data_IF_546653709657
#
_entry.id   IF_546653709657
#
_cell.length_a   1.000
_cell.length_b   1.000
_cell.length_c   1.000
_cell.angle_alpha   90.00
_cell.angle_beta   90.00
_cell.angle_gamma   90.00
#
_symmetry.space_group_name_H-M   'P 1'
#
loop_
_entity.id
_entity.type
_entity.pdbx_description
1 polymer ?
#
# COMPACT_ATOMS: atom_id res chain seq x y z
N UNK A 1 -2.11 -7.66 -13.94
CA UNK A 1 -2.73 -8.52 -12.64
C UNK A 1 -4.32 -7.69 -12.31
N UNK A 2 -4.51 -6.63 -12.77
CA UNK A 2 -6.56 -6.12 -12.32
C UNK A 2 -7.22 -7.38 -13.84
N UNK A 3 -6.96 -7.76 -15.40
CA UNK A 3 -7.18 -8.01 -16.26
C UNK A 3 -7.57 -9.50 -15.79
N UNK A 4 -6.28 -10.19 -15.05
CA UNK A 4 -6.30 -11.65 -14.56
C UNK A 4 -6.69 -12.31 -14.03
N UNK A 5 -7.23 -11.17 -12.89
CA UNK A 5 -7.92 -11.12 -11.69
C UNK A 5 -9.69 -11.25 -12.34
N UNK A 6 -9.82 -10.25 -13.21
CA UNK A 6 -11.39 -10.29 -13.48
C UNK A 6 -11.47 -11.46 -14.44
N UNK A 7 -10.55 -12.22 -15.32
CA UNK A 7 -10.19 -13.40 -16.24
C UNK A 7 -10.77 -14.96 -15.31
N UNK A 8 -10.12 -14.48 -14.74
CA UNK A 8 -10.63 -15.69 -13.30
C UNK A 8 -11.31 -15.65 -12.52
N UNK A 9 -12.40 -15.06 -13.13
CA UNK A 9 -13.22 -14.31 -12.15
C UNK A 9 -13.62 -13.40 -10.81
N UNK A 10 -12.44 -12.98 -10.64
CA UNK A 10 -12.88 -12.05 -9.12
C UNK A 10 -12.60 -10.77 -9.78
N UNK A 11 -13.18 -10.04 -8.41
CA UNK A 11 -13.22 -8.59 -8.41
C UNK A 11 -11.67 -8.04 -8.35
N UNK A 12 -11.58 -6.66 -8.94
CA UNK A 12 -10.16 -5.86 -9.20
C UNK A 12 -10.33 -4.47 -9.28
N UNK A 13 -9.77 -3.93 -8.70
CA UNK A 13 -9.15 -2.23 -9.40
C UNK A 13 -7.84 -1.70 -8.65
N UNK A 14 -7.49 -1.05 -9.52
CA UNK A 14 -6.18 -0.34 -9.31
C UNK A 14 -6.17 1.00 -8.28
N UNK A 15 -4.95 1.34 -7.92
CA UNK A 15 -4.81 2.45 -7.13
C UNK A 15 -3.10 3.22 -7.29
N UNK A 16 -3.24 3.91 -8.28
CA UNK A 16 -1.69 4.62 -7.95
C UNK A 16 -1.86 5.74 -7.25
N UNK A 17 -0.54 5.55 -5.85
CA UNK A 17 -0.07 6.38 -5.19
C UNK A 17 1.42 5.90 -4.95
N UNK A 18 1.98 7.48 -4.71
CA UNK A 18 3.53 7.41 -4.09
C UNK A 18 3.62 7.33 -2.54
N UNK A 19 3.83 5.64 -2.44
CA UNK A 19 4.23 5.78 -0.31
C UNK A 19 4.41 5.93 0.06
N UNK A 20 6.35 6.57 -0.58
CA UNK A 20 7.24 7.25 0.28
C UNK A 20 6.51 8.67 0.78
N UNK A 21 5.52 9.55 0.50
CA UNK A 21 5.04 10.40 1.05
C UNK A 21 3.77 10.31 1.80
N UNK A 22 3.51 10.81 2.87
CA UNK A 22 2.27 10.86 3.57
C UNK A 22 0.99 11.04 2.74
N UNK A 23 0.90 12.03 1.77
CA UNK A 23 0.45 12.51 0.91
C UNK A 23 -0.01 11.60 -0.25
N UNK A 24 0.77 10.39 -0.48
CA UNK A 24 0.30 10.05 -1.15
C UNK A 24 -0.57 8.55 -0.48
N UNK A 25 0.26 8.66 0.87
CA UNK A 25 -0.73 7.16 1.46
C UNK A 25 -2.31 7.71 1.77
N UNK A 26 -2.07 9.42 2.07
CA UNK A 26 -3.62 9.80 2.26
C UNK A 26 -4.31 9.35 0.93
N UNK A 27 -3.88 9.91 -0.14
CA UNK A 27 -4.75 9.44 -1.58
C UNK A 27 -5.03 7.98 -1.91
N UNK A 28 -3.96 7.67 -1.13
CA UNK A 28 -4.47 5.75 -1.71
C UNK A 28 -5.59 5.64 -1.12
N UNK A 29 -5.77 5.61 0.53
CA UNK A 29 -7.03 5.58 1.05
C UNK A 29 -8.36 6.54 0.87
N UNK A 30 -8.29 7.59 0.42
CA UNK A 30 -9.61 8.18 -0.58
C UNK A 30 -9.99 7.25 -1.68
N UNK A 31 -8.95 7.16 -2.38
CA UNK A 31 -9.21 6.27 -3.91
C UNK A 31 -9.75 5.23 -3.43
N UNK A 32 -9.23 4.18 -2.51
CA UNK A 32 -9.63 3.27 -1.51
C UNK A 32 -10.97 2.98 -1.33
N UNK A 33 -11.04 3.73 -0.46
CA UNK A 33 -12.95 4.06 -0.08
C UNK A 33 -13.62 4.55 -0.99
N UNK A 34 -13.33 5.27 -2.01
CA UNK A 34 -14.39 5.45 -2.98
C UNK A 34 -14.08 4.67 -4.01
N UNK A 35 -13.69 3.40 -4.34
CA UNK A 35 -13.41 2.24 -5.01
C UNK A 35 -14.36 0.81 -3.97
N UNK A 36 -14.02 0.93 -3.05
CA UNK A 36 -14.75 0.21 -1.90
C UNK A 36 -16.26 0.52 -1.55
N UNK A 37 -16.68 1.40 -1.88
CA UNK A 37 -17.30 1.72 -1.52
C UNK A 37 -18.53 1.22 -2.77
N UNK A 38 -18.09 1.42 -3.85
CA UNK A 38 -18.48 1.36 -4.94
C UNK A 38 -18.77 0.00 -5.74
N UNK A 39 -17.84 -0.87 -5.21
CA UNK A 39 -18.02 -2.52 -5.34
C UNK A 39 -18.59 -3.34 -4.15
N UNK A 40 -18.36 -2.84 -2.96
CA UNK A 40 -18.84 -3.73 -1.92
C UNK A 40 -19.90 -3.25 -0.89
N UNK A 41 -20.21 -1.72 -1.19
CA UNK A 41 -21.24 -0.65 -0.41
C UNK A 41 -20.45 -0.73 0.80
N UNK A 42 -19.28 -0.51 1.03
CA UNK A 42 -18.63 -0.32 2.19
C UNK A 42 -16.80 -0.02 2.17
N UNK A 43 -16.38 0.20 3.19
CA UNK A 43 -14.94 0.41 3.80
C UNK A 43 -13.85 -0.17 3.65
N UNK A 44 -14.35 -1.40 4.55
CA UNK A 44 -13.98 -2.33 5.34
C UNK A 44 -12.74 -3.41 4.28
N UNK A 45 -11.99 -3.61 5.36
CA UNK A 45 -10.62 -4.47 4.75
C UNK A 45 -10.82 -5.60 5.36
N UNK A 46 -10.78 -6.87 5.24
CA UNK A 46 -10.86 -7.83 5.77
C UNK A 46 -9.46 -8.45 6.20
N UNK A 47 -8.44 -7.61 4.87
CA UNK A 47 -6.43 -8.32 4.79
C UNK A 47 -6.28 -7.17 3.61
N UNK A 48 -4.80 -6.82 5.07
CA UNK A 48 -4.10 -5.69 4.26
C UNK A 48 -2.52 -6.17 4.01
N UNK A 49 -2.06 -6.28 3.10
CA UNK A 49 -0.66 -6.83 2.50
C UNK A 49 0.25 -5.84 2.15
N UNK A 50 0.90 -5.57 3.30
CA UNK A 50 2.07 -4.60 2.93
C UNK A 50 3.22 -5.39 1.98
N UNK A 51 2.50 -5.69 0.87
CA UNK A 51 3.58 -5.99 -0.16
C UNK A 51 5.13 -4.71 -1.09
N UNK A 52 4.74 -3.61 -1.46
CA UNK A 52 5.44 -3.05 -1.64
C UNK A 52 6.93 -2.94 -1.23
N UNK A 53 7.63 -2.90 -1.72
CA UNK A 53 9.19 -3.10 -1.26
C UNK A 53 10.34 -3.14 -2.59
N UNK A 54 11.30 -2.16 -2.03
CA UNK A 54 12.38 -1.83 -2.96
C UNK A 54 14.05 -2.27 -2.43
N UNK A 55 14.45 -2.63 -3.04
CA UNK A 55 16.54 -2.82 -2.35
C UNK A 55 17.06 -2.46 -3.47
N UNK A 56 17.84 -1.69 -3.02
CA UNK A 56 19.39 -1.40 -3.80
C UNK A 56 20.00 -2.23 -3.21
N UNK A 57 21.37 -2.73 -3.86
CA UNK A 57 22.19 -3.89 -4.37
C UNK A 57 23.33 -2.51 -4.35
N UNK A 58 24.21 -2.29 -3.24
CA UNK A 58 24.82 -1.59 -2.63
C UNK A 58 25.75 -2.26 -1.80
N UNK A 59 27.04 -2.14 -1.71
CA UNK A 59 28.48 -1.81 -0.46
C UNK A 59 27.98 -1.13 0.78
N UNK A 60 28.28 -1.22 1.74
CA UNK A 60 28.09 -0.49 3.37
C UNK A 60 29.17 0.68 2.70
N UNK A 61 30.34 0.52 1.64
CA UNK A 61 30.78 2.15 1.38
C UNK A 61 30.24 2.70 0.74
N UNK A 62 29.39 1.55 -0.54
CA UNK A 62 28.87 3.00 -1.47
C UNK A 62 27.81 3.28 -0.81
N UNK A 63 26.86 2.71 0.17
CA UNK A 63 25.79 3.09 0.56
C UNK A 63 25.56 4.64 1.29
N UNK A 64 24.59 5.26 0.45
CA UNK A 64 24.72 6.77 0.84
C UNK A 64 23.09 6.87 1.86
N UNK A 65 23.29 8.15 2.66
CA UNK A 65 22.19 8.33 3.64
C UNK A 65 20.96 8.50 3.01
N UNK A 66 20.59 9.27 1.40
CA UNK A 66 19.59 8.82 0.61
C UNK A 66 19.37 7.51 0.08
N UNK A 67 20.21 6.76 0.08
CA UNK A 67 20.15 5.26 -0.40
C UNK A 67 19.48 4.40 0.86
N UNK A 68 19.96 4.89 1.82
CA UNK A 68 19.27 4.10 2.93
C UNK A 68 17.66 4.77 3.31
N UNK A 69 17.83 6.38 3.16
CA UNK A 69 16.25 6.38 3.22
C UNK A 69 15.04 5.91 2.06
N UNK A 70 15.82 6.34 0.74
CA UNK A 70 14.30 5.55 -0.14
C UNK A 70 14.02 3.95 0.80
N UNK A 71 15.21 3.02 1.06
CA UNK A 71 14.43 1.78 1.63
C UNK A 71 13.72 1.52 2.56
N UNK A 72 14.22 2.41 3.20
CA UNK A 72 13.32 3.13 4.97
C UNK A 72 12.29 3.30 4.40
N UNK A 73 12.13 4.63 4.28
CA UNK A 73 10.47 5.02 3.86
C UNK A 73 9.67 4.39 2.81
N UNK A 74 10.19 3.39 1.72
CA UNK A 74 9.38 2.15 1.52
C UNK A 74 8.87 1.59 2.23
N UNK A 75 10.03 0.79 2.78
CA UNK A 75 9.74 -0.41 3.13
C UNK A 75 9.52 -0.39 4.46
N UNK A 76 9.62 0.29 5.47
CA UNK A 76 9.49 0.11 7.20
C UNK A 76 8.96 1.45 7.54
N UNK A 77 8.74 2.43 6.42
CA UNK A 77 8.06 3.75 7.16
C UNK A 77 6.57 3.62 6.63
N UNK A 78 6.29 3.99 5.13
CA UNK A 78 5.18 3.40 4.13
C UNK A 78 4.45 1.78 5.00
N UNK A 79 4.59 0.84 4.80
CA UNK A 79 4.04 -0.15 6.20
C UNK A 79 3.37 0.56 7.05
N UNK A 80 4.21 1.10 7.94
CA UNK A 80 3.57 1.90 9.24
C UNK A 80 2.92 2.48 9.47
N UNK A 81 2.60 3.80 8.26
CA UNK A 81 1.51 4.19 8.44
C UNK A 81 0.50 4.31 7.71
N UNK A 82 0.35 3.20 6.56
CA UNK A 82 -0.62 2.40 5.73
C UNK A 82 -1.08 1.68 7.08
N UNK A 83 -0.56 0.70 7.73
CA UNK A 83 -1.49 0.12 8.77
C UNK A 83 -1.49 1.21 10.07
N UNK A 84 -1.39 2.42 10.12
CA UNK A 84 -2.12 2.68 11.21
C UNK A 84 -3.41 3.49 10.73
N UNK A 85 -3.58 3.57 9.61
CA UNK A 85 -4.49 4.33 8.45
C UNK A 85 -5.10 3.08 8.42
N UNK A 86 -4.83 1.99 8.27
CA UNK A 86 -6.05 1.42 8.11
C UNK A 86 -6.91 0.32 9.57
N UNK A 87 -6.28 0.73 10.17
CA UNK A 87 -6.94 0.45 11.91
C UNK A 87 -8.19 0.24 11.51
N UNK A 88 -9.18 1.47 11.89
CA UNK A 88 -10.63 1.99 10.90
C UNK A 88 -11.02 1.39 10.33
N UNK A 89 -10.62 0.47 9.37
CA UNK A 89 -11.03 -0.23 8.40
C UNK A 89 -11.21 -1.20 8.67
N UNK A 90 -9.97 -2.33 9.45
CA UNK A 90 -9.65 -3.33 9.72
C UNK A 90 -10.76 -4.16 10.61
N UNK A 91 -11.16 -5.02 9.52
CA UNK A 91 -12.66 -5.80 10.69
C UNK A 91 -11.85 -6.63 11.80
N UNK A 92 -13.03 -7.10 12.80
CA UNK A 92 -12.26 -8.31 13.97
C UNK A 92 -11.52 -9.38 13.26
N UNK A 93 -10.33 -9.51 13.50
CA UNK A 93 -9.89 -10.61 12.94
C UNK A 93 -8.94 -10.33 11.81
N UNK A 94 -8.82 -9.04 11.26
CA UNK A 94 -8.12 -8.82 10.19
C UNK A 94 -7.33 -7.48 10.01
#
# INVERSE_FOLDING_TARGET
>A
VVDKIKQDGGSAFAISADLSTFNGINKLYSMMDQSLQKYIGDTTLDILVNNAGIGQILTLEESTEESFDEVMNINVKAPFFIIQKALPRLKNGG
#
